data_IF_312428083250
#
_entry.id   IF_312428083250
#
_cell.length_a   1.000
_cell.length_b   1.000
_cell.length_c   1.000
_cell.angle_alpha   90.00
_cell.angle_beta   90.00
_cell.angle_gamma   90.00
#
_symmetry.space_group_name_H-M   'P 1'
#
loop_
_entity.id
_entity.type
_entity.pdbx_description
1 polymer ?
#
# COMPACT_ATOMS: atom_id res chain seq x y z
N UNK A 1 -23.39 14.47 35.57
CA UNK A 1 -22.89 12.79 35.75
C UNK A 1 -23.19 12.35 34.63
N UNK A 2 -22.63 12.99 33.56
CA UNK A 2 -22.46 12.40 31.74
C UNK A 2 -21.32 12.55 30.71
N UNK A 3 -20.38 12.56 31.49
CA UNK A 3 -19.28 12.27 30.61
C UNK A 3 -17.94 11.44 30.49
N UNK A 4 -18.44 10.07 31.43
CA UNK A 4 -17.36 8.80 31.48
C UNK A 4 -17.96 7.66 29.98
N UNK A 5 -18.91 7.82 29.68
CA UNK A 5 -19.48 6.75 28.71
C UNK A 5 -19.07 6.59 27.23
N UNK A 6 -18.36 7.79 26.85
CA UNK A 6 -17.80 8.06 25.23
C UNK A 6 -16.37 7.68 25.31
N UNK A 7 -15.76 7.11 25.92
CA UNK A 7 -14.14 6.75 26.34
C UNK A 7 -13.89 5.80 25.85
N UNK A 8 -14.62 4.53 26.68
CA UNK A 8 -14.26 3.38 26.26
C UNK A 8 -14.97 2.57 24.85
N UNK A 9 -15.83 3.28 23.97
CA UNK A 9 -16.11 2.05 22.78
C UNK A 9 -14.74 2.65 21.68
N UNK A 10 -14.13 3.50 22.17
CA UNK A 10 -12.92 3.74 20.79
C UNK A 10 -11.80 3.03 21.25
N UNK A 11 -11.17 2.34 22.15
CA UNK A 11 -10.01 1.58 22.16
C UNK A 11 -10.38 0.20 21.81
N UNK A 12 -11.62 -0.31 21.78
CA UNK A 12 -11.79 -1.91 21.69
C UNK A 12 -11.74 -2.28 19.60
N UNK A 13 -11.59 -0.82 19.19
CA UNK A 13 -12.12 -1.12 17.43
C UNK A 13 -10.65 -1.49 16.97
N UNK A 14 -9.49 -1.33 18.21
CA UNK A 14 -7.78 -1.10 16.79
C UNK A 14 -7.34 -2.43 17.00
N UNK A 15 -8.04 -3.30 17.06
CA UNK A 15 -7.18 -5.01 17.07
C UNK A 15 -7.32 -5.41 15.74
N UNK A 16 -7.97 -4.72 14.73
CA UNK A 16 -7.67 -4.95 13.03
C UNK A 16 -7.79 -6.48 12.46
N UNK A 17 -8.81 -6.89 13.36
CA UNK A 17 -9.58 -8.04 13.20
C UNK A 17 -11.16 -8.05 12.97
N UNK A 18 -11.58 -7.40 11.76
CA UNK A 18 -13.23 -7.79 11.53
C UNK A 18 -13.21 -9.18 11.27
N UNK A 19 -14.33 -9.62 11.88
CA UNK A 19 -14.75 -11.02 11.51
C UNK A 19 -14.71 -11.14 10.23
N UNK A 20 -14.38 -12.55 9.59
CA UNK A 20 -14.26 -13.17 8.61
C UNK A 20 -15.28 -13.51 8.23
N UNK A 21 -15.56 -13.30 6.16
CA UNK A 21 -16.77 -13.51 5.92
C UNK A 21 -17.11 -15.49 6.39
N UNK A 22 -18.44 -15.80 6.87
CA UNK A 22 -18.77 -17.07 7.01
C UNK A 22 -18.50 -18.23 5.55
N UNK A 23 -18.60 -17.43 4.30
CA UNK A 23 -17.78 -18.87 3.25
C UNK A 23 -16.82 -18.66 2.92
N UNK A 24 -15.60 -18.87 3.86
CA UNK A 24 -14.03 -19.35 3.49
C UNK A 24 -14.23 -20.50 4.48
N UNK A 25 -13.96 -21.72 3.64
CA UNK A 25 -13.35 -23.04 4.39
C UNK A 25 -12.10 -23.44 5.02
N UNK A 26 -11.47 -22.32 4.05
CA UNK A 26 -9.38 -22.35 4.60
C UNK A 26 -9.20 -21.61 5.46
N UNK A 27 -8.93 -21.74 6.35
CA UNK A 27 -9.00 -20.40 7.48
C UNK A 27 -7.57 -20.59 7.78
N UNK A 28 -6.53 -21.69 8.08
CA UNK A 28 -5.37 -21.61 8.33
C UNK A 28 -4.57 -20.85 7.77
N UNK A 29 -4.44 -21.15 6.26
CA UNK A 29 -3.64 -20.35 4.91
C UNK A 29 -4.07 -18.81 5.07
N UNK A 30 -5.80 -18.44 4.97
CA UNK A 30 -5.96 -17.71 5.15
C UNK A 30 -5.63 -16.10 6.00
N UNK A 31 -5.71 -16.79 7.33
CA UNK A 31 -5.05 -16.43 8.40
C UNK A 31 -3.58 -15.61 7.99
N UNK A 32 -2.43 -16.47 7.45
CA UNK A 32 -1.47 -16.28 7.79
C UNK A 32 -0.94 -15.17 6.41
N UNK A 33 -1.35 -15.30 5.09
CA UNK A 33 -1.26 -14.48 4.25
C UNK A 33 -1.95 -13.26 4.97
N UNK A 34 -2.97 -13.22 5.17
CA UNK A 34 -3.59 -11.71 6.05
C UNK A 34 -2.21 -11.20 6.84
N UNK A 35 -1.47 -12.00 8.09
CA UNK A 35 -0.93 -11.74 8.58
C UNK A 35 0.09 -11.44 8.09
N UNK A 36 0.87 -12.20 7.18
CA UNK A 36 2.04 -11.25 6.50
C UNK A 36 1.44 -10.04 5.55
N UNK A 37 0.18 -10.51 4.84
CA UNK A 37 -0.24 -9.10 4.27
C UNK A 37 -0.19 -7.60 5.13
N UNK A 38 -0.67 -7.42 6.13
CA UNK A 38 -0.74 -6.67 6.87
C UNK A 38 0.56 -6.36 7.38
N UNK A 39 0.91 -6.85 7.56
CA UNK A 39 3.07 -6.40 8.14
C UNK A 39 3.90 -6.04 7.39
N UNK A 40 3.72 -6.50 5.81
CA UNK A 40 3.82 -6.33 4.37
C UNK A 40 3.54 -4.55 4.57
N UNK A 41 2.04 -4.44 4.24
CA UNK A 41 1.67 -3.03 4.50
C UNK A 41 2.22 -2.08 5.49
N UNK A 42 2.40 -2.34 6.75
CA UNK A 42 2.96 -1.76 7.78
C UNK A 42 3.98 -0.92 7.66
N UNK A 43 5.23 -2.01 6.93
CA UNK A 43 6.38 -2.10 6.76
C UNK A 43 6.32 -0.54 5.73
N UNK A 44 5.74 -0.68 4.73
CA UNK A 44 5.77 -0.13 3.05
C UNK A 44 4.77 1.38 3.71
N UNK A 45 4.13 1.53 4.28
CA UNK A 45 2.69 2.54 4.12
C UNK A 45 2.46 3.56 5.37
N UNK A 46 2.81 2.85 6.57
CA UNK A 46 2.58 2.62 8.10
C UNK A 46 1.52 2.23 8.69
N UNK A 47 1.21 2.91 10.08
CA UNK A 47 0.12 2.46 10.74
C UNK A 47 -1.31 2.85 9.67
N UNK A 48 -1.35 4.29 8.96
CA UNK A 48 -1.92 5.00 8.60
C UNK A 48 -2.35 3.77 7.07
N UNK A 49 -1.47 3.74 6.37
CA UNK A 49 -2.21 2.93 5.29
C UNK A 49 -2.10 0.76 5.36
N UNK A 50 -2.17 0.90 6.88
CA UNK A 50 -2.48 -0.61 7.00
C UNK A 50 -3.41 -0.61 8.26
N UNK A 51 -3.16 -0.63 9.58
CA UNK A 51 -4.64 -0.70 10.49
C UNK A 51 -5.51 0.33 10.48
N UNK A 52 -5.37 1.63 9.96
CA UNK A 52 -6.24 2.59 9.91
C UNK A 52 -7.27 2.65 9.04
N UNK A 53 -6.23 2.14 7.33
CA UNK A 53 -7.30 2.23 6.63
C UNK A 53 -7.71 1.06 6.63
N UNK A 54 -7.88 0.02 7.41
CA UNK A 54 -8.78 -1.29 7.44
C UNK A 54 -9.90 -1.18 8.27
N UNK A 55 -9.58 -0.42 8.74
CA UNK A 55 -10.37 -0.13 10.49
C UNK A 55 -11.77 0.88 9.82
N UNK A 56 -11.07 2.34 8.93
CA UNK A 56 -11.77 2.89 8.32
C UNK A 56 -12.34 2.17 7.01
N UNK A 57 -12.61 0.99 6.49
CA UNK A 57 -12.95 0.27 5.84
C UNK A 57 -14.49 0.49 5.77
N UNK A 58 -15.38 0.31 4.70
CA UNK A 58 -16.55 0.07 4.55
C UNK A 58 -17.09 -1.44 4.13
N UNK A 59 -18.34 -1.82 4.87
CA UNK A 59 -18.93 -3.03 4.48
C UNK A 59 -18.33 -2.92 2.88
N UNK A 60 -18.85 -1.87 2.13
CA UNK A 60 -18.89 -1.76 0.27
C UNK A 60 -17.90 -2.28 0.18
N UNK A 61 -16.41 -2.06 0.86
CA UNK A 61 -15.35 -1.96 0.21
C UNK A 61 -14.38 -3.67 1.19
N UNK A 62 -14.98 -3.70 1.71
CA UNK A 62 -14.37 -4.60 2.37
C UNK A 62 -13.78 -6.22 1.71
N UNK A 63 -14.45 -6.33 0.74
CA UNK A 63 -14.13 -7.69 -0.23
C UNK A 63 -12.66 -7.21 -0.93
N UNK A 64 -12.74 -6.11 -1.36
CA UNK A 64 -11.31 -5.56 -1.92
C UNK A 64 -10.43 -5.40 -1.07
N UNK A 65 -10.69 -4.89 0.35
CA UNK A 65 -9.91 -4.94 0.97
C UNK A 65 -9.28 -6.25 1.36
N UNK A 66 -9.93 -7.02 1.83
CA UNK A 66 -8.89 -8.46 2.36
C UNK A 66 -8.63 -8.79 1.17
N UNK A 67 -9.07 -9.13 -0.69
CA UNK A 67 -8.33 -9.59 -1.32
C UNK A 67 -7.35 -8.63 -1.46
N UNK A 68 -6.85 -7.74 -1.65
CA UNK A 68 -5.53 -7.06 -1.58
C UNK A 68 -4.81 -7.47 -0.32
N UNK A 69 -5.10 -7.09 0.67
CA UNK A 69 -4.26 -7.44 1.27
C UNK A 69 -3.70 -9.01 1.65
N UNK A 70 -4.92 -10.08 1.34
CA UNK A 70 -4.38 -11.17 1.29
C UNK A 70 -3.37 -11.90 -0.11
N UNK A 71 -3.78 -11.35 -1.16
CA UNK A 71 -3.53 -11.91 -2.66
C UNK A 71 -2.40 -11.02 -3.05
N UNK A 72 -2.66 -9.97 -2.72
CA UNK A 72 -1.46 -8.75 -3.40
C UNK A 72 0.07 -8.65 -2.46
N UNK A 73 -0.50 -8.05 -0.95
CA UNK A 73 0.37 -7.94 -0.02
C UNK A 73 0.56 -9.37 0.76
N UNK A 74 -0.05 -10.07 1.39
CA UNK A 74 0.20 -11.86 1.84
C UNK A 74 1.17 -12.53 1.17
N UNK A 75 0.06 -12.82 -0.31
CA UNK A 75 0.96 -14.17 -1.77
C UNK A 75 2.13 -13.16 -2.36
N UNK A 76 1.69 -12.53 -3.20
CA UNK A 76 2.32 -12.13 -4.32
C UNK A 76 3.90 -11.17 -3.36
N UNK A 77 3.63 -10.34 -2.53
CA UNK A 77 5.04 -9.46 -2.50
C UNK A 77 5.73 -10.02 -1.35
N UNK A 78 5.03 -11.34 -0.83
CA UNK A 78 5.94 -11.88 0.40
C UNK A 78 6.83 -13.38 -0.57
N UNK A 79 6.68 -13.43 -1.89
CA UNK A 79 6.92 -14.24 -2.47
C UNK A 79 9.02 -13.77 -2.47
N UNK A 80 9.80 -14.81 -2.34
CA UNK A 80 11.34 -14.73 -2.26
C UNK A 80 12.10 -14.53 -3.52
N UNK A 81 11.87 -14.49 -4.67
CA UNK A 81 12.66 -14.46 -5.72
C UNK A 81 12.72 -13.03 -6.32
N UNK A 82 11.75 -11.84 -5.65
CA UNK A 82 11.60 -10.97 -6.35
C UNK A 82 11.71 -9.93 -4.59
N UNK A 83 13.06 -9.20 -4.59
CA UNK A 83 12.78 -8.17 -3.27
C UNK A 83 11.69 -7.18 -3.04
N UNK A 84 11.59 -6.68 -2.38
CA UNK A 84 10.61 -5.59 -2.37
C UNK A 84 10.84 -4.20 -2.59
N UNK A 85 12.28 -4.12 -2.79
CA UNK A 85 12.13 -2.80 -3.67
C UNK A 85 12.24 -3.22 -4.81
N UNK A 86 12.49 -4.30 -5.79
CA UNK A 86 12.29 -4.43 -7.28
C UNK A 86 10.92 -4.57 -7.05
N UNK A 87 9.93 -5.23 -6.71
CA UNK A 87 8.23 -4.72 -6.79
C UNK A 87 8.39 -3.61 -6.98
N UNK A 88 8.67 -2.67 -5.92
CA UNK A 88 7.97 -1.57 -5.84
C UNK A 88 8.45 -0.90 -7.37
N UNK A 89 9.85 -1.21 -8.13
CA UNK A 89 10.27 -0.02 -9.05
C UNK A 89 9.64 -0.82 -10.44
N UNK A 90 8.81 -2.41 -10.25
CA UNK A 90 7.92 -2.71 -11.33
C UNK A 90 6.28 -2.15 -11.28
N UNK A 91 5.81 -2.34 -9.86
CA UNK A 91 4.65 -1.71 -9.39
C UNK A 91 4.59 -0.13 -10.35
N UNK A 92 5.41 0.95 -9.89
CA UNK A 92 5.42 2.20 -10.12
C UNK A 92 5.76 2.77 -11.99
N UNK A 93 6.28 1.59 -12.21
CA UNK A 93 6.49 1.78 -13.91
C UNK A 93 4.99 1.01 -14.63
N UNK A 94 4.82 0.12 -13.80
CA UNK A 94 2.87 -0.25 -14.37
C UNK A 94 1.98 1.11 -14.12
N UNK A 95 2.39 1.68 -13.22
CA UNK A 95 1.60 2.79 -12.58
C UNK A 95 1.71 4.16 -13.73
N UNK A 96 2.70 4.22 -13.60
CA UNK A 96 2.97 5.50 -14.54
C UNK A 96 2.38 5.00 -15.79
N UNK A 97 2.25 3.71 -16.92
CA UNK A 97 2.19 3.23 -17.89
C UNK A 97 0.54 3.53 -18.01
N UNK A 98 -0.04 3.45 -16.53
CA UNK A 98 -1.34 3.34 -16.82
C UNK A 98 -1.81 4.57 -16.36
N UNK A 99 -1.06 5.43 -16.15
CA UNK A 99 -1.36 6.98 -15.71
C UNK A 99 -2.10 7.40 -14.22
N UNK A 100 -1.86 6.60 -13.78
CA UNK A 100 -2.48 6.29 -12.11
C UNK A 100 -1.93 7.85 -10.97
N UNK A 101 -2.15 8.93 -10.99
CA UNK A 101 -1.00 9.55 -9.99
C UNK A 101 -1.66 9.45 -8.69
N UNK A 102 -2.55 8.82 -8.35
CA UNK A 102 -3.15 9.10 -6.74
C UNK A 102 -2.18 7.42 -6.26
N UNK A 103 -2.23 6.40 -6.84
CA UNK A 103 -1.42 5.04 -6.77
C UNK A 103 0.01 5.57 -6.54
N UNK A 104 0.47 6.54 -8.33
CA UNK A 104 1.77 6.69 -7.84
C UNK A 104 2.26 7.12 -6.40
N UNK A 105 1.56 8.11 -6.20
CA UNK A 105 1.84 8.93 -4.90
C UNK A 105 1.77 8.07 -3.50
N UNK A 106 0.87 7.30 -3.83
CA UNK A 106 0.99 6.06 -2.30
C UNK A 106 2.32 4.91 -2.71
N UNK A 107 2.54 4.60 -3.91
CA UNK A 107 3.71 3.45 -3.92
C UNK A 107 5.16 4.42 -3.87
N UNK A 108 5.35 5.82 -4.34
CA UNK A 108 6.52 6.37 -3.75
C UNK A 108 7.02 5.94 -1.89
N UNK A 109 5.66 6.51 -1.69
CA UNK A 109 6.12 6.59 -0.20
C UNK A 109 6.37 4.68 0.25
N UNK A 110 6.04 3.76 -0.18
CA UNK A 110 6.04 2.33 0.01
C UNK A 110 7.53 1.94 -0.77
N UNK A 111 8.06 2.88 -2.04
CA UNK A 111 8.84 2.25 -2.38
C UNK A 111 10.44 3.15 -1.78
N UNK A 112 10.18 3.85 -1.11
CA UNK A 112 11.13 5.07 -0.45
C UNK A 112 11.48 3.68 0.60
N UNK A 113 10.36 3.23 1.66
CA UNK A 113 10.22 2.32 2.44
C UNK A 113 10.61 1.30 2.31
N UNK A 114 10.97 1.02 0.94
CA UNK A 114 11.75 -0.59 0.59
C UNK A 114 12.77 -0.33 0.52
N UNK A 115 13.84 1.16 0.36
CA UNK A 115 14.62 0.98 0.14
C UNK A 115 15.15 1.70 -2.09
N UNK A 116 13.79 1.77 -2.35
CA UNK A 116 14.32 2.29 -3.62
C UNK A 116 15.04 3.78 -2.86
N UNK A 117 16.06 4.45 -3.88
CA UNK A 117 16.45 6.06 -3.65
C UNK A 117 15.80 6.76 -4.84
N UNK A 118 15.97 8.48 -4.69
CA UNK A 118 15.64 9.32 -5.53
C UNK A 118 16.02 9.18 -6.48
N UNK A 119 17.20 8.94 -6.91
CA UNK A 119 17.58 8.51 -7.84
C UNK A 119 17.24 7.37 -9.00
N UNK A 120 17.22 6.38 -7.90
CA UNK A 120 16.51 4.97 -8.93
C UNK A 120 15.00 5.21 -9.43
N UNK A 121 14.10 6.11 -8.40
CA UNK A 121 12.94 6.77 -8.95
C UNK A 121 12.94 7.38 -9.95
N UNK A 122 13.65 8.31 -10.22
CA UNK A 122 14.09 9.42 -11.56
C UNK A 122 14.49 8.55 -12.45
N UNK A 123 15.30 7.70 -12.45
CA UNK A 123 15.73 6.80 -13.68
C UNK A 123 14.57 6.08 -14.16
N UNK A 124 13.76 5.45 -13.23
CA UNK A 124 12.32 4.65 -13.32
C UNK A 124 11.27 5.80 -14.42
N UNK A 125 11.50 7.34 -14.08
CA UNK A 125 10.47 8.01 -14.72
C UNK A 125 10.75 8.30 -16.13
N UNK A 126 12.43 8.63 -16.12
CA UNK A 126 12.84 9.06 -17.37
C UNK A 126 13.04 7.27 -18.54
N UNK A 127 13.28 6.15 -17.99
CA UNK A 127 12.88 4.96 -18.92
C UNK A 127 11.31 5.04 -19.41
N UNK A 128 10.46 4.95 -18.64
CA UNK A 128 9.68 5.82 -18.84
C UNK A 128 8.98 6.60 -20.09
N UNK A 129 9.65 7.18 -19.88
CA UNK A 129 9.39 8.19 -21.37
C UNK A 129 9.37 7.49 -22.72
N UNK A 130 10.34 6.49 -22.88
CA UNK A 130 10.51 5.98 -23.72
C UNK A 130 9.43 4.88 -24.41
N UNK A 131 9.06 3.97 -23.14
CA UNK A 131 7.67 3.14 -22.94
C UNK A 131 6.44 3.74 -23.15
N UNK A 132 6.57 4.67 -22.65
CA UNK A 132 4.77 5.43 -21.94
C UNK A 132 4.92 6.83 -22.81
N UNK A 133 5.83 7.34 -23.06
CA UNK A 133 5.69 8.49 -23.90
C UNK A 133 5.68 9.52 -22.40
N UNK A 134 6.53 10.88 -22.97
CA UNK A 134 6.81 12.12 -22.59
C UNK A 134 5.24 12.27 -21.54
N UNK A 135 4.74 12.57 -21.91
CA UNK A 135 3.32 12.71 -20.59
C UNK A 135 3.02 11.95 -19.86
N UNK A 136 2.67 11.12 -19.56
CA UNK A 136 3.06 10.08 -18.67
C UNK A 136 4.10 9.94 -17.56
N UNK A 137 5.43 10.01 -18.19
CA UNK A 137 6.49 10.26 -17.38
C UNK A 137 6.76 11.95 -16.33
N UNK A 138 6.23 12.97 -17.04
CA UNK A 138 6.05 14.02 -17.05
C UNK A 138 5.22 13.73 -15.37
N UNK A 139 3.75 13.57 -16.00
CA UNK A 139 2.55 13.15 -14.25
C UNK A 139 3.60 12.21 -13.23
N UNK A 140 4.18 11.25 -13.63
CA UNK A 140 4.93 10.79 -12.82
C UNK A 140 5.89 11.44 -12.08
N UNK A 141 7.12 12.07 -13.11
CA UNK A 141 8.16 13.05 -11.57
C UNK A 141 7.39 13.94 -11.02
N UNK A 142 6.03 14.77 -11.20
CA UNK A 142 5.64 15.69 -10.60
C UNK A 142 5.43 15.13 -9.19
N UNK A 143 4.42 13.88 -9.70
CA UNK A 143 3.76 12.78 -8.50
C UNK A 143 4.85 12.81 -7.81
N UNK A 144 5.60 11.88 -7.55
CA UNK A 144 6.74 11.80 -7.15
C UNK A 144 7.20 12.67 -6.06
N UNK A 145 8.43 13.63 -7.29
CA UNK A 145 8.65 15.23 -6.19
C UNK A 145 7.63 16.00 -5.35
N UNK A 146 6.30 15.94 -5.89
CA UNK A 146 5.29 16.35 -4.35
C UNK A 146 5.52 15.53 -3.31
N UNK A 147 5.82 13.97 -3.39
CA UNK A 147 5.94 12.80 -2.13
C UNK A 147 7.18 12.95 -1.60
N UNK A 148 7.91 13.05 -2.47
CA UNK A 148 9.36 13.27 -1.71
C UNK A 148 9.35 14.69 -1.29
N UNK A 149 8.89 15.84 -1.30
CA UNK A 149 9.01 17.31 -0.42
C UNK A 149 7.69 16.81 0.80
N UNK A 150 6.84 16.21 0.82
CA UNK A 150 6.32 15.98 1.69
C UNK A 150 6.88 15.39 2.94
N UNK A 151 8.13 14.42 2.65
CA UNK A 151 8.80 13.18 3.07
C UNK A 151 10.00 14.36 3.35
N UNK A 152 10.14 15.61 3.05
CA UNK A 152 11.59 16.31 3.19
C UNK A 152 12.69 15.31 3.32
N UNK A 153 12.56 14.75 1.97
CA UNK A 153 13.62 14.10 0.96
C UNK A 153 13.98 15.04 -0.28
N UNK A 154 13.32 16.30 -0.20
CA UNK A 154 13.63 16.89 -1.70
C UNK A 154 13.34 18.52 -0.81
#
# INVERSE_FOLDING_TARGET
MMAKAAKKKTAAKISGKKPRPHWKKDWKNANKAWDDGLAVRRAMFGPAGAEKQIADTSDFMWPMQDYVTRKCFGETWTRPLLNRKTRSLITLAMLVAMARPHEIAVHVRGAIANGVSKEELSELMLHSIIYCGIPKAVEGFRTAQGVLKDMGLE
#
